data_IF_441808086374
#
_entry.id   IF_441808086374
#
_cell.length_a   1.000
_cell.length_b   1.000
_cell.length_c   1.000
_cell.angle_alpha   90.00
_cell.angle_beta   90.00
_cell.angle_gamma   90.00
#
_symmetry.space_group_name_H-M   'P 1'
#
loop_
_entity.id
_entity.type
_entity.pdbx_description
1 polymer ?
#
# COMPACT_ATOMS: atom_id res chain seq x y z
N UNK A 1 -10.53 -50.04 -17.17
CA UNK A 1 -12.10 -49.30 -17.42
C UNK A 1 -11.46 -48.41 -16.71
N UNK A 2 -11.11 -47.16 -17.06
CA UNK A 2 -11.01 -46.03 -16.00
C UNK A 2 -12.08 -45.37 -16.19
N UNK A 3 -13.12 -45.05 -15.30
CA UNK A 3 -13.81 -44.28 -15.38
C UNK A 3 -13.39 -42.60 -15.23
N UNK A 4 -13.46 -41.97 -16.46
CA UNK A 4 -13.32 -40.47 -16.01
C UNK A 4 -14.43 -39.34 -15.50
N UNK A 5 -14.14 -38.81 -14.79
CA UNK A 5 -14.67 -38.05 -14.04
C UNK A 5 -14.75 -36.42 -14.30
N UNK A 6 -15.72 -36.02 -14.87
CA UNK A 6 -15.54 -34.78 -15.57
C UNK A 6 -16.02 -33.53 -14.49
N UNK A 7 -14.71 -32.62 -14.20
CA UNK A 7 -14.97 -31.88 -13.43
C UNK A 7 -16.16 -30.59 -14.18
N UNK A 8 -17.24 -30.44 -13.97
CA UNK A 8 -18.15 -29.32 -14.23
C UNK A 8 -17.31 -27.95 -14.28
N UNK A 9 -17.44 -27.12 -15.42
CA UNK A 9 -17.47 -25.78 -15.59
C UNK A 9 -18.42 -24.51 -14.79
N UNK A 10 -17.89 -24.72 -13.57
CA UNK A 10 -18.22 -23.57 -13.06
C UNK A 10 -18.45 -22.62 -13.97
N UNK A 11 -19.40 -21.42 -14.02
CA UNK A 11 -18.68 -20.25 -14.33
C UNK A 11 -18.22 -19.15 -13.57
N UNK A 12 -16.56 -18.94 -13.81
CA UNK A 12 -16.04 -17.01 -13.10
C UNK A 12 -17.65 -16.54 -13.50
N UNK A 13 -17.69 -15.46 -13.10
CA UNK A 13 -18.71 -14.33 -13.97
C UNK A 13 -17.93 -13.14 -13.36
N UNK A 14 -16.75 -12.34 -14.31
CA UNK A 14 -15.80 -11.36 -13.77
C UNK A 14 -16.69 -10.40 -13.28
N UNK A 15 -16.34 -9.98 -12.27
CA UNK A 15 -16.45 -8.61 -11.90
C UNK A 15 -16.08 -7.38 -13.03
N UNK A 16 -16.91 -6.44 -12.64
CA UNK A 16 -16.76 -5.26 -13.95
C UNK A 16 -16.45 -4.39 -13.47
N UNK A 17 -15.31 -4.02 -12.54
CA UNK A 17 -15.26 -2.34 -12.24
C UNK A 17 -15.22 -1.43 -13.11
N UNK A 18 -15.97 -0.41 -13.30
CA UNK A 18 -16.57 0.71 -13.98
C UNK A 18 -15.54 1.89 -13.81
N UNK A 19 -14.20 2.20 -14.18
CA UNK A 19 -13.97 3.47 -13.82
C UNK A 19 -14.65 4.53 -14.64
N UNK A 20 -15.31 5.65 -13.53
CA UNK A 20 -15.52 7.02 -14.50
C UNK A 20 -14.07 7.70 -14.23
N UNK A 21 -13.95 8.37 -15.28
CA UNK A 21 -13.15 9.47 -16.10
C UNK A 21 -13.36 10.72 -15.78
N UNK A 22 -12.53 11.84 -14.83
CA UNK A 22 -12.69 13.06 -14.34
C UNK A 22 -12.13 13.73 -15.43
N UNK A 23 -12.41 14.99 -16.32
CA UNK A 23 -12.30 15.53 -17.21
C UNK A 23 -11.84 16.52 -16.38
N UNK A 24 -10.40 17.22 -16.66
CA UNK A 24 -10.01 18.47 -16.28
C UNK A 24 -9.31 18.99 -17.91
N UNK A 25 -9.54 20.32 -17.99
CA UNK A 25 -9.35 21.27 -19.22
C UNK A 25 -7.81 21.41 -19.71
N UNK A 26 -7.14 21.29 -20.63
CA UNK A 26 -5.97 21.93 -20.99
C UNK A 26 -5.88 22.77 -21.67
N UNK A 27 -5.01 24.00 -20.74
CA UNK A 27 -4.83 25.54 -21.25
C UNK A 27 -3.47 24.88 -22.02
N UNK A 28 -3.50 25.65 -23.04
CA UNK A 28 -2.51 26.04 -24.07
C UNK A 28 -1.29 27.34 -23.56
N UNK A 29 -0.03 27.06 -23.76
CA UNK A 29 0.68 28.34 -23.78
C UNK A 29 1.63 27.61 -24.42
N UNK A 30 2.64 28.65 -25.38
CA UNK A 30 2.95 28.71 -26.51
C UNK A 30 4.50 28.89 -26.18
N UNK A 31 5.26 28.29 -26.69
CA UNK A 31 6.78 28.85 -27.33
C UNK A 31 7.73 29.91 -27.14
N UNK A 32 8.91 29.96 -26.62
CA UNK A 32 9.57 30.91 -27.00
C UNK A 32 11.38 30.55 -27.04
N UNK A 33 11.70 30.14 -28.17
CA UNK A 33 13.16 29.71 -28.41
C UNK A 33 14.12 30.77 -28.18
N UNK A 34 15.46 30.87 -27.63
CA UNK A 34 16.58 31.48 -27.51
C UNK A 34 17.79 30.56 -26.78
N UNK A 35 18.33 30.56 -27.93
CA UNK A 35 19.90 30.44 -27.86
C UNK A 35 20.84 31.41 -27.74
N UNK A 36 21.90 31.27 -26.79
CA UNK A 36 23.05 32.04 -26.97
C UNK A 36 24.49 31.37 -26.55
N UNK A 37 25.53 31.25 -26.77
CA UNK A 37 26.87 30.52 -25.64
C UNK A 37 27.54 30.63 -24.78
N UNK A 38 28.33 30.18 -24.01
CA UNK A 38 29.74 30.22 -23.54
C UNK A 38 29.96 30.99 -22.75
N UNK A 39 29.87 30.55 -21.13
CA UNK A 39 31.16 31.18 -20.19
C UNK A 39 31.73 29.71 -19.40
N UNK A 40 32.95 29.27 -19.18
CA UNK A 40 33.31 28.61 -18.55
C UNK A 40 33.88 29.14 -17.73
N UNK A 41 33.85 28.78 -15.97
CA UNK A 41 34.32 29.02 -14.55
C UNK A 41 34.35 27.78 -13.78
N UNK A 42 35.41 27.89 -12.96
CA UNK A 42 36.29 26.52 -12.48
C UNK A 42 35.69 25.58 -11.92
N UNK A 43 36.58 24.49 -11.84
CA UNK A 43 36.77 23.19 -11.11
C UNK A 43 36.61 23.09 -9.71
N UNK A 44 35.23 23.72 -9.06
CA UNK A 44 35.15 23.49 -7.38
C UNK A 44 34.90 21.93 -7.02
N UNK A 45 35.97 21.10 -6.46
CA UNK A 45 35.69 20.01 -6.12
C UNK A 45 34.88 20.01 -4.52
N UNK A 46 34.02 20.44 -4.13
CA UNK A 46 33.16 20.22 -3.18
C UNK A 46 32.59 18.58 -3.03
N UNK A 47 32.80 17.84 -2.57
CA UNK A 47 32.31 16.58 -2.32
C UNK A 47 31.43 16.52 -1.15
N UNK A 48 30.19 17.06 -1.43
CA UNK A 48 29.03 16.84 -0.68
C UNK A 48 28.63 15.44 -0.97
N UNK A 49 28.55 14.36 -0.10
CA UNK A 49 27.96 12.93 -0.65
C UNK A 49 26.56 13.34 -0.48
N UNK A 50 25.54 13.61 -2.01
CA UNK A 50 24.01 13.86 -2.10
C UNK A 50 23.24 12.71 -1.01
N UNK A 51 22.67 13.69 -0.04
CA UNK A 51 21.95 12.63 0.65
C UNK A 51 21.07 12.22 0.22
N UNK A 52 20.88 10.97 0.38
CA UNK A 52 19.69 9.95 -0.17
C UNK A 52 18.51 10.60 0.24
N UNK A 53 17.44 10.80 -1.10
CA UNK A 53 16.03 11.16 -0.97
C UNK A 53 15.32 10.59 -0.28
N UNK A 54 14.81 11.32 1.27
CA UNK A 54 13.69 10.11 1.88
C UNK A 54 12.12 10.33 2.18
N UNK A 55 11.43 9.85 2.58
CA UNK A 55 10.46 10.11 2.93
C UNK A 55 10.31 9.12 4.29
N UNK A 56 10.16 10.29 5.47
CA UNK A 56 9.69 9.19 6.89
C UNK A 56 8.50 9.91 7.44
N UNK A 57 7.46 9.39 7.80
CA UNK A 57 6.75 9.83 9.11
C UNK A 57 6.14 9.23 9.88
N UNK A 58 6.04 9.43 11.33
CA UNK A 58 5.62 8.52 12.69
C UNK A 58 4.10 8.56 12.87
N UNK A 59 3.29 9.76 11.84
CA UNK A 59 2.28 9.56 12.27
C UNK A 59 1.18 10.09 12.94
N UNK A 60 2.12 11.00 13.48
CA UNK A 60 1.73 12.08 14.59
C UNK A 60 0.72 13.07 14.36
N UNK A 61 -0.14 12.67 13.51
CA UNK A 61 -1.63 13.84 13.34
C UNK A 61 -2.91 13.81 14.87
N UNK A 62 -3.80 14.37 14.33
CA UNK A 62 -5.12 14.58 15.26
C UNK A 62 -5.83 13.58 14.73
N UNK A 63 -6.35 13.76 13.46
CA UNK A 63 -7.48 13.37 12.94
C UNK A 63 -7.65 13.21 11.08
N UNK A 64 -8.35 12.41 10.63
CA UNK A 64 -8.51 12.18 8.99
C UNK A 64 -8.92 13.75 8.22
N UNK A 65 -8.57 14.89 9.23
CA UNK A 65 -8.84 16.31 8.81
C UNK A 65 -8.14 17.31 9.30
N UNK A 66 -6.70 16.89 10.10
CA UNK A 66 -5.64 17.41 10.15
C UNK A 66 -4.92 17.85 8.73
N UNK A 67 -4.81 19.52 8.93
CA UNK A 67 -4.86 20.05 7.74
C UNK A 67 -3.14 19.24 6.84
N UNK A 68 -2.12 19.13 8.03
CA UNK A 68 -0.91 18.35 7.72
C UNK A 68 -1.00 17.15 6.84
N UNK A 69 -1.64 16.77 6.78
CA UNK A 69 -2.17 15.76 6.05
C UNK A 69 -1.88 15.84 4.79
N UNK A 70 -2.49 16.46 4.09
CA UNK A 70 -2.21 17.34 2.95
C UNK A 70 -1.30 18.09 2.81
N UNK A 71 -0.84 19.02 3.74
CA UNK A 71 0.93 19.47 3.44
C UNK A 71 1.47 18.40 3.20
N UNK A 72 1.89 17.01 3.82
CA UNK A 72 2.73 16.24 3.86
C UNK A 72 2.47 15.03 2.78
N UNK A 73 1.18 15.40 1.85
CA UNK A 73 1.35 14.99 0.36
C UNK A 73 0.17 13.54 0.93
N UNK A 74 -0.30 13.34 1.96
CA UNK A 74 -1.35 12.60 2.18
C UNK A 74 -3.04 12.86 1.96
N UNK A 75 -3.58 11.96 1.37
CA UNK A 75 -4.87 11.96 0.77
C UNK A 75 -5.88 10.53 1.89
N UNK A 76 -6.79 10.96 2.54
CA UNK A 76 -7.57 10.45 3.06
C UNK A 76 -8.89 9.98 2.15
N UNK A 77 -8.66 8.67 1.87
CA UNK A 77 -9.81 8.63 0.75
C UNK A 77 -11.19 8.21 1.15
N UNK A 78 -11.79 9.05 0.55
CA UNK A 78 -13.57 9.71 0.20
C UNK A 78 -14.16 9.44 -0.42
N UNK A 79 -13.44 8.16 -1.55
CA UNK A 79 -14.27 8.49 -3.32
C UNK A 79 -14.33 7.04 -2.97
N UNK A 80 -15.24 6.49 -3.81
CA UNK A 80 -15.77 4.64 -4.41
C UNK A 80 -14.80 4.10 -5.27
N UNK A 81 -15.42 3.16 -5.64
CA UNK A 81 -14.21 2.03 -6.21
C UNK A 81 -13.50 0.66 -5.58
N UNK A 82 -12.21 0.10 -6.29
CA UNK A 82 -12.15 -1.04 -5.54
C UNK A 82 -10.85 -1.27 -4.73
N UNK A 83 -10.32 -1.73 -4.14
CA UNK A 83 -10.85 -2.93 -3.58
C UNK A 83 -12.56 -3.47 -3.03
N UNK A 84 -12.37 -4.35 -2.63
CA UNK A 84 -13.52 -4.59 -1.54
C UNK A 84 -15.17 -4.40 -2.12
N UNK A 85 -15.88 -4.24 -1.54
CA UNK A 85 -17.17 -4.00 -1.89
C UNK A 85 -17.73 -3.32 -2.51
N UNK A 86 -17.03 -2.66 -3.53
CA UNK A 86 -17.55 -1.31 -3.74
C UNK A 86 -18.35 -0.29 -3.28
N UNK A 87 -18.87 0.38 -4.61
CA UNK A 87 -19.71 1.70 -4.31
C UNK A 87 -18.95 2.75 -3.08
N UNK A 88 -19.76 3.28 -2.34
CA UNK A 88 -18.85 4.64 -1.57
C UNK A 88 -18.92 4.26 -0.09
N UNK A 89 -18.23 3.22 0.07
CA UNK A 89 -17.55 2.19 1.44
C UNK A 89 -16.79 2.83 2.04
N UNK A 90 -15.46 3.60 1.31
CA UNK A 90 -14.28 4.47 1.76
C UNK A 90 -15.16 5.43 2.68
N UNK A 91 -14.85 5.59 4.23
CA UNK A 91 -15.37 6.33 4.74
C UNK A 91 -13.95 6.83 5.71
N UNK A 92 -13.70 8.38 5.65
CA UNK A 92 -13.02 9.04 5.94
C UNK A 92 -12.56 9.53 7.50
N UNK A 93 -14.11 8.95 7.97
CA UNK A 93 -13.69 8.92 9.78
C UNK A 93 -13.34 7.54 10.09
N UNK A 94 -13.04 6.61 9.36
CA UNK A 94 -12.30 5.49 9.62
C UNK A 94 -10.89 5.38 9.85
N UNK A 95 -10.60 6.40 9.09
CA UNK A 95 -8.68 7.02 9.31
C UNK A 95 -8.65 8.09 10.43
N UNK A 96 -8.16 7.16 11.40
CA UNK A 96 -7.84 7.69 12.89
C UNK A 96 -6.07 8.11 13.06
N UNK A 97 -5.87 8.87 14.53
CA UNK A 97 -4.80 8.45 15.44
C UNK A 97 -5.22 8.60 16.65
N UNK A 98 -4.13 7.47 17.20
CA UNK A 98 -4.66 7.13 18.48
C UNK A 98 -3.47 7.12 19.28
N UNK A 99 -2.90 7.16 19.87
CA UNK A 99 -1.83 6.67 21.25
C UNK A 99 -1.42 5.13 20.77
N UNK A 100 -0.23 5.31 20.64
CA UNK A 100 0.57 3.52 21.23
C UNK A 100 1.97 3.84 21.52
N UNK A 101 2.56 2.72 21.33
CA UNK A 101 3.91 3.00 21.86
C UNK A 101 4.73 3.48 20.65
N UNK A 102 5.66 4.48 21.70
CA UNK A 102 6.74 5.69 21.20
C UNK A 102 5.89 6.50 20.38
N UNK A 103 4.48 6.85 20.27
CA UNK A 103 3.86 8.28 20.00
C UNK A 103 2.63 8.08 19.91
N UNK A 104 1.96 8.53 19.02
CA UNK A 104 0.87 8.60 17.97
C UNK A 104 0.91 7.44 16.73
N UNK A 105 -0.16 6.66 16.64
CA UNK A 105 -0.21 6.24 15.63
C UNK A 105 -1.30 6.03 14.22
N UNK A 106 -1.43 5.87 13.17
CA UNK A 106 -2.23 5.68 12.02
C UNK A 106 -3.36 4.66 12.51
N UNK A 107 -4.72 4.85 12.69
CA UNK A 107 -5.42 3.27 13.09
C UNK A 107 -6.21 3.88 11.54
N UNK A 108 -6.84 2.74 11.12
CA UNK A 108 -7.57 1.61 9.78
C UNK A 108 -8.75 1.46 11.00
N UNK A 109 -9.92 1.36 11.16
CA UNK A 109 -10.56 1.26 11.39
C UNK A 109 -11.64 0.44 10.01
N UNK A 110 -12.49 -0.43 10.35
CA UNK A 110 -13.25 -0.92 9.18
C UNK A 110 -14.34 -1.41 10.06
N UNK A 111 -15.49 -1.48 9.32
CA UNK A 111 -17.22 -1.95 10.03
C UNK A 111 -17.96 -2.48 9.56
N UNK A 112 -18.62 -3.99 9.50
CA UNK A 112 -19.51 -4.19 8.63
C UNK A 112 -20.67 -4.81 9.46
N UNK A 113 -21.91 -4.99 9.11
CA UNK A 113 -23.38 -5.55 9.76
C UNK A 113 -23.48 -6.41 8.31
N UNK A 114 -22.29 -7.50 7.85
CA UNK A 114 -22.59 -8.18 6.97
C UNK A 114 -23.54 -7.89 5.43
N UNK A 115 -23.39 -6.68 5.95
CA UNK A 115 -24.42 -5.77 4.22
C UNK A 115 -23.84 -4.91 3.43
N UNK A 116 -23.38 -4.75 2.32
CA UNK A 116 -22.73 -3.38 1.63
C UNK A 116 -23.24 -2.27 2.25
N UNK A 117 -23.97 -1.89 2.54
CA UNK A 117 -24.84 -1.08 2.66
C UNK A 117 -24.55 -0.46 4.46
N UNK A 118 -24.06 -1.48 5.17
CA UNK A 118 -23.69 -1.21 6.19
C UNK A 118 -22.05 -1.68 6.63
N UNK A 119 -21.49 -1.89 5.70
CA UNK A 119 -19.85 -1.78 5.17
C UNK A 119 -18.82 -0.39 5.00
N UNK A 120 -18.56 -0.25 5.79
CA UNK A 120 -17.23 1.08 5.56
C UNK A 120 -15.68 0.29 5.65
N UNK A 121 -15.17 1.11 5.26
CA UNK A 121 -13.47 0.37 5.10
C UNK A 121 -12.56 1.62 4.63
N UNK A 122 -11.39 2.03 4.77
CA UNK A 122 -10.81 2.66 5.52
C UNK A 122 -9.34 2.81 4.52
N UNK A 123 -9.10 3.94 3.84
CA UNK A 123 -7.96 4.15 3.22
C UNK A 123 -6.89 5.37 3.35
N UNK A 124 -6.02 5.32 3.44
CA UNK A 124 -5.03 6.78 3.07
C UNK A 124 -3.47 6.19 2.27
N UNK A 125 -3.39 7.38 1.20
CA UNK A 125 -2.48 7.34 0.08
C UNK A 125 -1.90 8.47 0.34
N UNK A 126 -0.47 8.04 0.06
CA UNK A 126 0.38 9.42 -0.24
C UNK A 126 0.51 9.92 -1.82
N UNK A 127 0.99 10.78 -2.57
CA UNK A 127 1.49 11.31 -3.58
C UNK A 127 1.98 10.34 -4.17
N UNK A 128 1.70 9.98 -5.62
CA UNK A 128 2.61 9.03 -6.54
C UNK A 128 4.17 9.34 -6.70
N UNK A 129 5.35 9.29 -5.90
CA UNK A 129 6.45 9.47 -6.89
C UNK A 129 7.87 8.54 -6.32
N UNK A 130 6.94 7.43 -5.85
CA UNK A 130 8.10 6.49 -5.02
C UNK A 130 8.51 5.29 -6.24
N UNK A 131 9.80 5.38 -6.57
CA UNK A 131 10.17 4.03 -7.37
C UNK A 131 11.01 2.90 -6.79
N UNK A 132 12.51 3.31 -7.19
CA UNK A 132 13.26 2.14 -6.84
C UNK A 132 13.63 2.90 -5.50
N UNK A 133 14.40 2.13 -4.79
CA UNK A 133 14.64 1.86 -3.36
C UNK A 133 14.65 1.09 -2.57
N UNK A 134 13.99 1.43 -1.37
CA UNK A 134 13.62 0.56 -0.01
C UNK A 134 12.23 1.34 0.79
N UNK A 135 10.98 0.30 0.69
CA UNK A 135 10.07 0.78 1.69
C UNK A 135 9.63 0.35 2.85
N UNK A 136 9.53 0.88 3.81
CA UNK A 136 9.25 0.44 4.88
C UNK A 136 8.24 1.08 5.56
N UNK A 137 7.23 0.04 6.46
CA UNK A 137 6.62 0.05 7.47
C UNK A 137 6.06 -0.61 8.46
N UNK A 138 6.23 -0.26 9.75
CA UNK A 138 5.40 -0.90 11.10
C UNK A 138 4.30 -1.19 10.93
N UNK A 139 3.57 -2.15 11.12
CA UNK A 139 2.42 -2.07 10.69
C UNK A 139 2.16 -3.07 12.18
N UNK A 140 0.95 -2.75 12.56
CA UNK A 140 0.11 -3.99 13.60
C UNK A 140 -0.82 -4.34 12.67
N UNK A 141 -1.19 -6.19 12.85
CA UNK A 141 -2.47 -6.69 11.90
C UNK A 141 -2.98 -7.55 13.57
N UNK A 142 -4.35 -7.51 13.38
CA UNK A 142 -5.54 -7.86 14.56
C UNK A 142 -6.00 -9.31 13.66
N UNK A 143 -5.71 -10.11 14.43
CA UNK A 143 -6.89 -11.40 13.96
C UNK A 143 -7.98 -11.34 14.03
N UNK A 144 -8.39 -10.68 15.33
CA UNK A 144 -10.07 -10.15 16.02
C UNK A 144 -10.02 -9.29 15.79
N UNK A 145 -11.91 -9.06 15.50
CA UNK A 145 -12.29 -8.00 15.56
C UNK A 145 -11.84 -6.80 17.52
N UNK A 146 -12.23 -5.78 17.58
CA UNK A 146 -12.22 -4.91 18.30
C UNK A 146 -13.58 -4.72 19.11
N UNK A 147 -14.63 -5.31 18.63
CA UNK A 147 -15.54 -5.11 18.96
C UNK A 147 -17.24 -5.83 17.87
N UNK A 148 -17.56 -6.71 18.20
CA UNK A 148 -18.94 -7.89 17.72
C UNK A 148 -17.96 -9.35 17.28
N UNK A 149 -19.19 -9.86 16.28
CA UNK A 149 -18.85 -11.19 16.05
C UNK A 149 -17.02 -11.20 15.16
N UNK A 150 -16.68 -12.40 15.33
CA UNK A 150 -14.98 -12.92 14.58
C UNK A 150 -15.48 -13.84 12.78
N UNK A 151 -14.53 -13.79 11.95
CA UNK A 151 -14.70 -14.76 11.65
C UNK A 151 -15.30 -13.51 9.64
N UNK A 152 -15.10 -12.75 9.79
CA UNK A 152 -15.06 -12.17 8.18
C UNK A 152 -13.88 -12.16 7.41
N UNK A 153 -14.06 -12.43 5.98
CA UNK A 153 -12.37 -12.26 5.51
C UNK A 153 -12.10 -11.17 5.19
N UNK A 154 -11.35 -10.36 5.03
CA UNK A 154 -10.41 -9.47 5.59
C UNK A 154 -9.16 -8.74 4.91
N UNK A 155 -9.11 -7.67 4.63
CA UNK A 155 -7.65 -7.51 3.76
C UNK A 155 -6.97 -6.31 5.00
N UNK A 156 -5.68 -6.95 5.45
CA UNK A 156 -5.39 -5.37 6.22
C UNK A 156 -3.84 -5.04 5.27
N UNK A 157 -3.42 -4.21 4.79
CA UNK A 157 -2.35 -3.63 3.66
C UNK A 157 -2.02 -2.69 3.92
N UNK A 158 -0.20 -2.73 3.82
CA UNK A 158 0.77 -1.97 3.43
C UNK A 158 1.40 -2.17 1.94
N UNK A 159 0.79 -1.57 0.93
CA UNK A 159 1.32 -1.91 0.00
C UNK A 159 1.71 -0.16 -1.22
N UNK A 160 2.35 -0.08 -2.53
CA UNK A 160 2.30 0.70 -3.22
C UNK A 160 2.01 0.04 -4.86
N UNK A 161 1.45 1.18 -5.35
CA UNK A 161 0.85 1.20 -6.77
C UNK A 161 0.36 2.04 -7.80
N UNK A 162 1.01 1.69 -8.83
CA UNK A 162 0.22 2.59 -9.80
C UNK A 162 -1.28 2.71 -10.36
N UNK A 163 -1.99 3.33 -10.33
CA UNK A 163 -3.46 3.09 -10.68
C UNK A 163 -3.53 2.43 -12.14
N UNK A 164 -4.38 1.12 -12.46
CA UNK A 164 -4.53 0.42 -13.77
C UNK A 164 -5.65 1.44 -14.49
N UNK A 165 -4.94 1.83 -15.80
CA UNK A 165 -5.62 2.90 -16.50
C UNK A 165 -6.76 2.07 -17.59
N UNK A 166 -6.29 0.47 -18.55
CA UNK A 166 -6.85 -0.04 -18.97
C UNK A 166 -6.31 -1.37 -18.95
N UNK A 167 -7.22 -2.58 -19.01
CA UNK A 167 -6.48 -4.12 -19.18
C UNK A 167 -5.27 -3.98 -19.58
N UNK A 168 -4.08 -4.98 -19.25
CA UNK A 168 -2.71 -5.07 -19.22
C UNK A 168 -2.13 -3.39 -19.44
N UNK A 169 -2.60 -2.62 -19.05
CA UNK A 169 -1.43 -1.60 -18.63
C UNK A 169 -0.23 -1.66 -18.04
N UNK A 170 0.65 -1.67 -19.22
CA UNK A 170 2.08 -1.79 -19.19
C UNK A 170 2.98 -0.80 -17.72
N UNK A 171 2.09 0.97 -17.66
CA UNK A 171 2.39 1.49 -16.57
C UNK A 171 1.85 1.13 -15.07
N UNK A 172 1.42 -0.04 -15.49
CA UNK A 172 1.09 -0.95 -13.68
C UNK A 172 2.03 -1.55 -13.42
N UNK A 173 1.49 -1.40 -11.83
CA UNK A 173 2.99 -2.06 -11.06
C UNK A 173 2.07 -1.68 -9.25
N UNK A 174 2.45 -2.94 -8.61
CA UNK A 174 1.90 -3.17 -7.51
C UNK A 174 3.03 -3.25 -5.94
N UNK A 175 3.25 -3.36 -5.48
CA UNK A 175 4.04 -4.16 -4.71
C UNK A 175 3.32 -4.30 -3.25
N UNK A 176 2.86 -5.51 -2.51
CA UNK A 176 1.99 -5.69 -1.64
C UNK A 176 2.96 -6.61 -0.59
N UNK A 177 1.98 -5.94 0.63
CA UNK A 177 1.81 -6.74 1.68
C UNK A 177 0.63 -6.64 2.56
N UNK A 178 -0.40 -7.74 1.85
CA UNK A 178 -1.83 -7.99 2.11
C UNK A 178 -1.61 -9.56 3.72
N UNK A 179 -2.27 -9.16 4.81
CA UNK A 179 -2.63 -9.76 5.49
C UNK A 179 -4.09 -10.32 5.73
N UNK A 180 -4.52 -11.50 5.55
CA UNK A 180 -5.52 -12.18 5.66
C UNK A 180 -6.23 -13.01 7.20
N UNK A 181 -6.41 -12.35 8.25
CA UNK A 181 -6.68 -13.21 9.70
C UNK A 181 -7.40 -14.20 9.35
N UNK A 182 -8.39 -13.84 8.80
CA UNK A 182 -9.52 -15.17 8.49
C UNK A 182 -9.37 -15.86 7.11
N UNK A 183 -8.42 -15.93 6.29
CA UNK A 183 -8.41 -16.37 5.02
C UNK A 183 -9.30 -15.83 4.29
N UNK A 184 -9.07 -16.57 3.21
CA UNK A 184 -9.07 -16.00 1.81
C UNK A 184 -8.52 -16.06 0.22
N UNK A 185 -9.12 -15.95 -0.64
CA UNK A 185 -7.82 -16.32 -1.76
C UNK A 185 -7.38 -17.32 -2.15
N UNK A 186 -8.41 -18.72 -1.68
CA UNK A 186 -8.23 -20.24 -1.35
C UNK A 186 -7.17 -20.79 -0.63
N UNK A 187 -6.86 -19.79 0.83
CA UNK A 187 -6.35 -19.92 2.07
C UNK A 187 -7.56 -20.40 2.68
N UNK A 188 -7.42 -21.66 3.70
CA UNK A 188 -8.69 -21.34 4.60
C UNK A 188 -7.99 -21.14 5.90
N UNK A 189 -6.90 -20.88 5.89
CA UNK A 189 -6.51 -19.90 7.41
C UNK A 189 -5.74 -18.66 7.47
N UNK A 190 -5.14 -17.85 8.53
CA UNK A 190 -4.51 -16.90 8.52
C UNK A 190 -3.07 -16.97 7.32
N UNK A 191 -2.88 -16.03 6.64
CA UNK A 191 -1.71 -15.55 5.41
C UNK A 191 -1.50 -14.79 5.54
N UNK A 192 -0.23 -14.21 5.44
CA UNK A 192 0.32 -12.84 4.56
C UNK A 192 0.85 -13.00 3.02
N UNK A 193 0.16 -12.49 2.28
CA UNK A 193 0.64 -12.16 0.86
C UNK A 193 1.41 -11.42 0.18
N UNK A 194 2.54 -11.49 -0.45
CA UNK A 194 3.72 -10.78 -0.55
C UNK A 194 3.59 -11.02 -2.04
N UNK A 195 3.11 -10.10 -3.34
CA UNK A 195 2.73 -9.87 -4.04
C UNK A 195 3.28 -8.70 -5.04
N UNK A 196 3.81 -9.16 -5.77
CA UNK A 196 4.07 -8.21 -7.18
C UNK A 196 3.55 -8.02 -8.17
N UNK A 197 2.91 -6.95 -8.58
CA UNK A 197 2.23 -7.09 -9.87
C UNK A 197 2.97 -6.51 -10.62
N UNK A 198 2.80 -6.89 -12.36
CA UNK A 198 3.27 -5.73 -13.46
C UNK A 198 1.99 -5.34 -13.92
N UNK A 199 1.06 -6.21 -14.24
CA UNK A 199 -0.03 -6.14 -14.95
C UNK A 199 -0.95 -6.89 -14.88
N UNK A 200 -2.74 -6.46 -14.80
CA UNK A 200 -3.37 -7.40 -15.06
C UNK A 200 -4.73 -7.22 -15.92
N UNK A 201 -5.66 -7.44 -16.40
CA UNK A 201 -7.15 -7.30 -16.86
C UNK A 201 -8.20 -8.02 -15.86
N UNK A 202 -8.72 -6.82 -15.35
CA UNK A 202 -10.14 -7.51 -14.55
C UNK A 202 -11.11 -8.17 -15.39
N UNK A 203 -11.49 -8.07 -16.05
CA UNK A 203 -11.81 -9.47 -17.36
C UNK A 203 -11.33 -11.06 -17.05
N UNK A 204 -10.05 -11.13 -16.76
CA UNK A 204 -9.63 -12.35 -16.36
C UNK A 204 -7.75 -12.42 -17.15
N UNK A 205 -6.72 -12.52 -15.90
CA UNK A 205 -5.42 -12.82 -16.58
C UNK A 205 -4.48 -11.93 -15.67
N UNK A 206 -3.14 -12.37 -15.56
CA UNK A 206 -2.67 -11.54 -14.67
C UNK A 206 -0.91 -11.70 -15.20
N UNK A 207 -0.28 -10.42 -15.12
CA UNK A 207 1.16 -11.04 -14.97
C UNK A 207 1.68 -9.98 -13.21
N UNK A 208 2.10 -11.27 -12.39
CA UNK A 208 2.32 -11.42 -10.97
C UNK A 208 2.83 -12.62 -10.48
N UNK A 209 4.17 -11.81 -9.40
CA UNK A 209 4.27 -13.42 -8.39
C UNK A 209 3.66 -13.25 -7.24
N UNK A 210 3.51 -13.94 -6.45
CA UNK A 210 2.89 -14.29 -5.28
C UNK A 210 3.51 -15.21 -4.41
N UNK A 211 4.36 -14.86 -3.13
CA UNK A 211 4.61 -16.06 -1.98
C UNK A 211 3.24 -15.61 -0.63
N UNK A 212 3.13 -16.69 -0.14
CA UNK A 212 2.48 -16.65 0.98
C UNK A 212 3.48 -16.99 2.02
N UNK A 213 2.95 -16.07 3.18
CA UNK A 213 3.48 -16.38 4.45
C UNK A 213 2.10 -17.31 5.32
N UNK A 214 2.25 -18.55 5.66
CA UNK A 214 1.01 -19.30 6.78
C UNK A 214 1.34 -19.07 7.73
N UNK A 215 -0.07 -18.63 8.52
CA UNK A 215 0.32 -18.70 9.96
C UNK A 215 -0.47 -17.02 10.46
N UNK A 216 -0.81 -16.99 11.74
CA UNK A 216 -1.04 -15.59 12.14
C UNK A 216 0.15 -14.93 12.61
N UNK A 217 -0.24 -13.43 11.53
CA UNK A 217 0.69 -12.60 12.16
C UNK A 217 0.47 -11.33 13.43
N UNK A 218 -0.92 -11.69 13.45
CA UNK A 218 -1.05 -10.87 14.92
C UNK A 218 -0.24 -9.99 15.50
N UNK A 219 -0.32 -8.77 15.35
CA UNK A 219 1.13 -7.62 16.64
C UNK A 219 2.16 -7.14 15.42
N UNK A 220 2.77 -6.30 16.23
CA UNK A 220 3.59 -5.05 15.36
C UNK A 220 4.64 -6.33 14.77
N UNK A 221 4.75 -5.81 12.91
CA UNK A 221 5.69 -6.10 12.26
C UNK A 221 6.70 -4.87 11.84
N UNK A 222 7.55 -5.46 11.75
CA UNK A 222 8.41 -4.14 10.46
C UNK A 222 8.36 -4.94 9.04
N UNK A 223 7.95 -4.09 8.16
CA UNK A 223 7.79 -4.97 6.52
C UNK A 223 8.52 -3.76 5.75
N UNK A 224 9.31 -4.67 5.02
CA UNK A 224 9.96 -3.95 4.39
C UNK A 224 10.40 -4.71 2.41
N UNK A 225 10.44 -3.85 1.92
CA UNK A 225 10.58 -3.93 0.29
C UNK A 225 11.36 -3.71 -0.40
N UNK A 226 12.57 -3.91 -0.86
CA UNK A 226 13.51 -3.22 -1.59
C UNK A 226 13.49 -3.53 -3.15
N UNK A 227 13.62 -2.76 -3.80
CA UNK A 227 13.52 -2.59 -5.01
C UNK A 227 14.56 -2.02 -5.46
N UNK A 228 15.48 -2.82 -6.45
CA UNK A 228 16.82 -2.44 -6.17
C UNK A 228 17.31 -2.26 -7.84
N UNK A 229 16.50 -2.25 -9.17
CA UNK A 229 15.94 -1.85 -10.01
C UNK A 229 16.21 -3.28 -11.00
N UNK A 230 16.54 -4.42 -10.64
CA UNK A 230 16.09 -6.05 -11.17
C UNK A 230 15.30 -6.79 -9.91
N UNK A 231 14.88 -7.02 -9.05
CA UNK A 231 15.19 -7.47 -8.01
C UNK A 231 13.87 -7.01 -7.66
N UNK A 232 13.45 -7.99 -6.03
CA UNK A 232 12.16 -7.12 -5.39
C UNK A 232 12.47 -8.15 -4.27
N UNK A 233 13.03 -7.85 -2.92
CA UNK A 233 13.19 -8.45 -1.78
C UNK A 233 12.47 -8.13 -0.71
N UNK A 234 11.32 -9.10 0.20
CA UNK A 234 10.60 -8.55 0.83
C UNK A 234 11.05 -9.40 2.47
N UNK A 235 11.13 -8.60 3.05
CA UNK A 235 11.34 -9.22 4.72
C UNK A 235 9.78 -8.73 5.65
N UNK A 236 9.99 -9.62 6.27
CA UNK A 236 9.13 -9.65 7.84
C UNK A 236 10.14 -9.63 8.82
N UNK A 237 10.24 -8.70 9.94
CA UNK A 237 10.72 -8.73 10.91
C UNK A 237 12.56 -8.85 10.56
N UNK A 238 13.08 -8.35 9.48
CA UNK A 238 14.14 -8.39 9.22
C UNK A 238 14.39 -9.99 8.54
N UNK A 239 13.44 -10.71 8.47
CA UNK A 239 13.76 -11.94 7.84
C UNK A 239 13.46 -11.85 6.87
N UNK A 240 14.16 -12.51 5.19
CA UNK A 240 13.83 -12.18 3.87
C UNK A 240 12.50 -13.66 3.40
N UNK A 241 11.71 -13.11 3.47
CA UNK A 241 10.30 -14.53 2.98
C UNK A 241 9.72 -14.25 1.57
N UNK A 242 10.18 -13.70 0.73
CA UNK A 242 10.39 -13.94 -0.68
C UNK A 242 11.35 -12.49 -1.54
N UNK A 243 11.66 -13.20 -2.20
CA UNK A 243 12.62 -12.43 -3.71
C UNK A 243 11.76 -12.96 -5.05
N UNK A 244 11.07 -11.53 -5.65
CA UNK A 244 10.48 -11.79 -7.05
C UNK A 244 11.38 -10.87 -7.86
N UNK A 245 11.08 -11.78 -9.11
CA UNK A 245 12.28 -11.65 -10.07
C UNK A 245 11.62 -10.02 -10.85
N UNK A 246 12.72 -9.52 -11.86
CA UNK A 246 12.47 -8.74 -12.56
C UNK A 246 11.30 -8.81 -13.48
N UNK A 247 10.59 -9.65 -13.93
CA UNK A 247 9.37 -9.81 -14.56
C UNK A 247 8.38 -8.80 -14.21
N UNK A 248 7.87 -8.68 -12.75
CA UNK A 248 7.19 -8.13 -11.96
C UNK A 248 7.49 -6.69 -11.20
N UNK A 249 8.62 -6.06 -11.98
CA UNK A 249 9.37 -4.78 -11.42
C UNK A 249 8.55 -4.09 -11.88
N UNK A 250 8.08 -2.63 -11.39
CA UNK A 250 7.21 -1.78 -11.11
C UNK A 250 8.33 -0.97 -12.34
N UNK A 251 7.41 -0.63 -13.24
CA UNK A 251 8.13 0.16 -14.78
C UNK A 251 8.34 2.01 -14.61
N UNK A 252 6.82 2.62 -13.35
CA UNK A 252 6.80 3.67 -13.01
C UNK A 252 6.54 3.66 -11.77
N UNK A 253 7.27 5.20 -10.80
CA UNK A 253 6.67 5.81 -10.27
C UNK A 253 5.65 5.26 -9.46
N UNK A 254 5.38 4.81 -7.88
CA UNK A 254 3.93 4.40 -7.32
C UNK A 254 3.62 5.32 -6.18
N UNK A 255 2.40 5.33 -6.00
CA UNK A 255 2.16 5.90 -4.63
C UNK A 255 2.42 5.02 -3.40
N UNK A 256 2.34 5.01 -2.15
CA UNK A 256 2.28 4.65 -0.93
C UNK A 256 0.52 4.40 -0.73
N UNK A 257 0.05 3.56 -0.47
CA UNK A 257 -1.05 2.96 0.17
C UNK A 257 -1.32 1.95 1.62
N UNK A 258 -1.82 2.55 2.33
CA UNK A 258 -2.52 1.59 3.75
C UNK A 258 -3.92 1.66 3.80
N UNK A 259 -4.60 0.40 3.52
CA UNK A 259 -6.28 0.00 3.61
C UNK A 259 -6.53 -0.85 4.11
N UNK A 260 -7.81 -0.84 5.21
CA UNK A 260 -8.45 -1.88 5.45
C UNK A 260 -9.33 -2.28 4.87
N UNK A 261 -10.45 -3.77 4.32
CA UNK A 261 -11.06 -3.48 3.65
C UNK A 261 -11.95 -4.89 3.80
N UNK A 262 -13.32 -5.13 3.33
CA UNK A 262 -13.38 -6.55 3.52
C UNK A 262 -14.12 -7.26 2.40
N UNK A 263 -13.81 -8.51 2.19
CA UNK A 263 -13.69 -9.85 1.05
C UNK A 263 -15.59 -9.54 0.74
N UNK A 264 -15.72 -9.40 -0.68
CA UNK A 264 -17.16 -9.10 -0.62
C UNK A 264 -17.61 -10.86 -0.67
N UNK A 265 -17.09 -11.44 -0.74
CA UNK A 265 -17.60 -13.46 -0.74
C UNK A 265 -17.36 -13.54 1.00
N UNK A 266 -16.72 -12.92 1.63
CA UNK A 266 -16.13 -13.52 2.61
C UNK A 266 -16.98 -12.77 4.05
N UNK A 267 -18.23 -12.65 4.11
CA UNK A 267 -18.59 -11.73 4.89
C UNK A 267 -19.63 -12.89 6.05
N UNK A 268 -19.49 -12.45 6.96
CA UNK A 268 -20.70 -13.32 8.11
C UNK A 268 -21.48 -13.54 7.51
N UNK A 269 -22.88 -14.10 7.62
CA UNK A 269 -24.27 -14.63 7.92
C UNK A 269 -24.15 -13.91 8.66
N UNK A 270 -24.43 -13.03 9.98
CA UNK A 270 -24.47 -11.91 11.01
C UNK A 270 -24.90 -10.48 10.08
N UNK A 271 -25.95 -9.80 11.38
CA UNK A 271 -26.55 -8.83 11.21
C UNK A 271 -25.83 -7.87 12.71
N UNK A 272 -25.43 -8.46 13.33
CA UNK A 272 -24.45 -8.31 14.52
C UNK A 272 -23.46 -6.95 13.89
N UNK A 273 -23.18 -5.79 14.57
CA UNK A 273 -21.92 -5.07 13.44
C UNK A 273 -20.61 -5.64 14.45
N UNK A 274 -19.69 -5.25 13.49
CA UNK A 274 -18.24 -5.87 13.85
C UNK A 274 -17.42 -4.71 13.27
N UNK A 275 -16.37 -4.58 14.28
CA UNK A 275 -15.40 -3.51 13.83
C UNK A 275 -13.97 -3.99 13.86
N UNK A 276 -13.20 -3.88 13.09
CA UNK A 276 -11.56 -4.31 12.66
C UNK A 276 -10.59 -2.99 13.22
N UNK A 277 -9.37 -3.17 13.51
CA UNK A 277 -8.37 -2.02 12.87
C UNK A 277 -7.01 -2.86 12.80
N UNK A 278 -6.50 -1.88 12.43
CA UNK A 278 -4.85 -1.94 11.47
C UNK A 278 -4.18 -1.00 12.25
N UNK A 279 -3.04 -0.94 12.79
CA UNK A 279 -2.46 0.25 13.10
C UNK A 279 -1.08 0.45 12.19
N UNK A 280 -0.77 1.42 12.18
CA UNK A 280 0.61 1.65 11.48
C UNK A 280 1.66 2.44 12.34
N UNK A 281 2.57 2.40 12.74
CA UNK A 281 3.26 3.40 13.52
C UNK A 281 4.25 4.04 12.65
N UNK A 282 4.99 4.00 11.80
CA UNK A 282 5.76 4.80 11.15
C UNK A 282 5.81 3.93 9.90
N UNK A 283 5.91 4.96 9.13
CA UNK A 283 6.87 4.80 7.01
C UNK A 283 7.92 5.11 6.69
N UNK A 284 8.57 4.51 5.94
CA UNK A 284 9.65 4.83 5.39
C UNK A 284 10.14 4.35 3.89
N UNK A 285 10.70 5.42 3.11
CA UNK A 285 11.66 5.90 1.73
C UNK A 285 12.80 5.93 1.99
N UNK A 286 13.62 5.16 1.32
CA UNK A 286 15.18 5.57 0.69
C UNK A 286 15.03 5.42 -0.45
N UNK A 287 14.83 6.55 -1.33
CA UNK A 287 14.90 6.62 -2.55
C UNK A 287 16.37 6.40 -3.37
N UNK A 288 16.33 5.26 -4.49
CA UNK A 288 17.80 4.76 -5.15
C UNK A 288 18.39 4.26 -4.38
N UNK A 289 18.18 3.68 -2.76
CA UNK A 289 18.91 3.13 -1.84
C UNK A 289 18.29 1.70 -1.72
N UNK A 290 19.07 0.75 -1.34
CA UNK A 290 18.84 -0.43 -0.56
C UNK A 290 19.72 -0.49 0.66
N UNK A 291 18.91 0.14 1.67
CA UNK A 291 18.93 -0.01 3.32
C UNK A 291 18.70 -1.50 3.42
N UNK A 292 19.04 -2.17 4.83
CA UNK A 292 19.01 -3.27 5.68
C UNK A 292 17.72 -2.85 6.73
N UNK A 293 17.00 -3.97 7.17
CA UNK A 293 16.18 -3.72 7.53
C UNK A 293 16.62 -3.36 9.21
N UNK A 294 17.51 -3.90 9.40
CA UNK A 294 18.27 -3.22 10.92
C UNK A 294 18.53 -1.68 10.75
N UNK A 295 18.70 -1.22 9.57
CA UNK A 295 19.56 0.29 9.05
C UNK A 295 18.33 1.07 8.57
N UNK A 296 17.15 0.60 8.29
CA UNK A 296 16.02 0.95 8.44
C UNK A 296 15.14 1.55 9.78
N UNK A 297 15.40 0.39 11.09
CA UNK A 297 14.93 0.61 12.24
C UNK A 297 16.15 1.51 13.02
N UNK A 298 17.39 1.56 12.33
CA UNK A 298 18.36 2.73 12.86
C UNK A 298 18.14 4.11 12.17
N UNK A 299 17.82 3.97 11.64
CA UNK A 299 17.08 5.53 10.66
C UNK A 299 16.20 6.13 11.10
N UNK A 300 14.77 5.05 11.53
CA UNK A 300 13.42 5.83 12.16
C UNK A 300 13.97 6.14 13.77
N UNK A 301 14.73 4.93 14.43
CA UNK A 301 14.94 5.72 15.37
C UNK A 301 16.29 6.45 15.80
N UNK A 302 16.52 7.19 14.54
CA UNK A 302 17.81 8.63 14.58
C UNK A 302 16.69 9.55 14.48
N UNK A 303 15.67 9.54 13.46
CA UNK A 303 14.91 10.75 13.26
C UNK A 303 13.93 10.30 14.75
N UNK A 304 13.34 10.24 15.13
CA UNK A 304 12.19 9.99 16.49
C UNK A 304 13.81 10.93 17.36
N UNK A 305 14.79 10.04 17.68
CA UNK A 305 15.68 10.76 18.97
C UNK A 305 16.28 12.10 18.23
N UNK A 306 16.02 12.78 17.57
CA UNK A 306 16.28 13.91 17.19
C UNK A 306 15.45 14.88 16.93
N UNK A 307 14.04 14.50 17.40
CA UNK A 307 12.36 15.13 16.99
C UNK A 307 11.71 15.59 16.20
N UNK A 308 12.23 14.66 15.04
CA UNK A 308 12.27 15.18 13.52
C UNK A 308 10.79 14.08 13.86
N UNK A 309 10.11 13.93 13.34
CA UNK A 309 8.37 13.63 13.26
C UNK A 309 8.06 13.20 11.92
N UNK A 310 8.14 14.33 10.61
CA UNK A 310 8.23 13.74 9.57
C UNK A 310 9.29 14.39 8.08
N UNK A 311 9.81 14.66 7.89
CA UNK A 311 10.79 14.52 6.44
C UNK A 311 10.52 13.80 5.18
N UNK A 312 9.92 14.67 3.96
CA UNK A 312 10.00 14.44 2.93
C UNK A 312 10.83 15.01 1.74
N UNK A 313 11.76 14.37 1.86
CA UNK A 313 12.54 14.80 0.54
C UNK A 313 12.84 14.66 -1.13
N UNK A 314 12.15 13.30 -0.97
CA UNK A 314 11.81 12.65 -2.24
C UNK A 314 11.04 13.75 -2.88
N UNK A 315 12.02 13.78 -4.43
CA UNK A 315 11.05 15.05 -5.82
C UNK A 315 9.90 14.72 -5.82
N UNK A 316 9.03 15.57 -6.27
CA UNK A 316 7.99 15.37 -7.23
C UNK A 316 7.74 14.71 -8.23
N UNK A 317 7.57 14.09 -8.30
CA UNK A 317 7.87 13.20 -9.87
C UNK A 317 6.91 14.31 -11.13
#
# INVERSE_FOLDING_TARGET
MIKSVSLRRGALRSLLAVAVVGLVPLGTAQAGTATTPGAALPAGHENGTAQTPVLFDDFDYTSHTDSRLGQRGWTVRSYGGGPGMGGDTWAPENVGFTDGEGGRVLRLSATTDGTQAGTAQAEILHQRKFHHGTYAARVRFSDTPVAGPDGDELVQAFFTITPLRFPYDPEYGELDFEYLPNGGWGQSGSALFLTSWETYDPAGGSLNESTAVPGSEAGWHDLVVQADGTSLRYYLDGRLVAEHNGAVYPDTPMAIHFNQWFIETGLLDSSESRTWEQQVDWVYHAKDEIVSPDQVLAEVAGYRSSGVDHVDTVPAG
#
